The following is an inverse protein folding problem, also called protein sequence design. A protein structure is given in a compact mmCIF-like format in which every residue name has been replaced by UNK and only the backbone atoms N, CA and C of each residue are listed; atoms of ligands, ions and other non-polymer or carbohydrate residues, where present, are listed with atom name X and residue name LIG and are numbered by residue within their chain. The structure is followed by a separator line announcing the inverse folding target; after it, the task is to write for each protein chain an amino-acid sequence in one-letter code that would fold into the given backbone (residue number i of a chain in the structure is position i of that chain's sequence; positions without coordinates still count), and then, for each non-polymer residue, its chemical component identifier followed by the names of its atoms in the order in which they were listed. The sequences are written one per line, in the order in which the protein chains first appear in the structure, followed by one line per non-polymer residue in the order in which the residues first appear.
data_IF_023835715706
#
_entry.id   IF_023835715706
#
_cell.length_a   1.000
_cell.length_b   1.000
_cell.length_c   1.000
_cell.angle_alpha   90.00
_cell.angle_beta   90.00
_cell.angle_gamma   90.00
#
_symmetry.space_group_name_H-M   'P 1'
#
loop_
_entity.id
_entity.type
_entity.pdbx_description
1 polymer ?
#
# COMPACT_ATOMS: atom_id res chain seq x y z
N UNK A 1 15.33 -64.89 11.38
CA UNK A 1 15.25 -63.81 10.70
C UNK A 1 14.20 -62.54 11.02
N UNK A 2 15.01 -61.70 11.56
CA UNK A 2 13.96 -60.79 11.98
C UNK A 2 14.22 -59.48 11.12
N UNK A 3 13.58 -58.84 10.41
CA UNK A 3 13.53 -57.72 9.42
C UNK A 3 12.60 -56.12 10.25
N UNK A 4 14.26 -55.85 10.89
CA UNK A 4 13.69 -54.43 11.77
C UNK A 4 13.73 -53.36 10.30
N UNK A 5 12.28 -53.16 10.12
CA UNK A 5 11.97 -51.96 9.17
C UNK A 5 12.16 -50.60 10.20
N UNK A 6 12.87 -49.67 9.82
CA UNK A 6 13.00 -48.27 9.82
C UNK A 6 12.15 -47.56 9.71
N UNK A 7 10.85 -47.15 10.18
CA UNK A 7 9.75 -45.90 9.64
C UNK A 7 10.53 -44.71 9.76
N UNK A 8 11.13 -44.18 8.80
CA UNK A 8 11.22 -42.46 8.98
C UNK A 8 10.16 -41.88 8.84
N UNK A 9 9.30 -41.03 10.21
CA UNK A 9 8.58 -40.35 10.21
C UNK A 9 8.94 -38.93 9.78
N UNK A 10 8.82 -38.44 8.26
CA UNK A 10 8.96 -37.59 8.04
C UNK A 10 7.93 -36.11 8.86
N UNK A 11 7.87 -35.93 9.60
CA UNK A 11 7.58 -34.09 10.30
C UNK A 11 7.69 -33.49 8.97
N UNK A 12 6.18 -32.74 8.78
CA UNK A 12 6.03 -31.56 7.60
C UNK A 12 5.69 -30.81 8.54
N UNK A 13 6.89 -29.16 8.45
CA UNK A 13 6.44 -28.82 8.73
C UNK A 13 5.76 -27.48 8.08
N UNK A 14 4.35 -27.40 8.16
CA UNK A 14 3.55 -26.60 7.23
C UNK A 14 3.70 -25.05 8.51
N UNK A 15 4.45 -24.62 7.11
CA UNK A 15 4.19 -22.77 7.30
C UNK A 15 3.16 -22.14 7.04
N UNK A 16 2.38 -21.84 8.28
CA UNK A 16 1.04 -21.00 8.44
C UNK A 16 1.23 -19.61 7.46
N UNK A 17 0.95 -19.51 6.68
CA UNK A 17 0.34 -18.04 5.93
C UNK A 17 -0.15 -17.38 6.92
N UNK A 18 0.28 -16.64 7.53
CA UNK A 18 -0.09 -15.01 8.19
C UNK A 18 -1.11 -14.03 7.04
N UNK A 19 -2.01 -14.35 7.68
CA UNK A 19 -3.09 -13.39 6.81
C UNK A 19 -2.51 -11.89 7.13
N UNK A 20 -1.99 -10.87 6.36
CA UNK A 20 -1.43 -9.42 6.45
C UNK A 20 -2.61 -8.83 7.44
N UNK A 21 -1.95 -8.90 8.57
CA UNK A 21 -2.79 -8.15 9.65
C UNK A 21 -2.13 -6.58 9.42
N UNK A 22 -2.79 -5.52 9.70
CA UNK A 22 -1.88 -4.11 10.07
C UNK A 22 -1.14 -4.55 10.91
N UNK A 23 0.28 -3.97 10.22
CA UNK A 23 1.47 -3.53 11.25
C UNK A 23 1.09 -2.72 12.46
N UNK A 24 0.37 -1.45 12.14
CA UNK A 24 0.44 -0.28 12.96
C UNK A 24 -0.88 0.35 13.43
N UNK A 25 -1.65 -0.76 13.88
CA UNK A 25 -2.50 -0.21 14.62
C UNK A 25 -2.81 0.55 16.00
N UNK A 26 -1.67 0.02 16.94
CA UNK A 26 -0.97 1.21 17.99
C UNK A 26 0.49 0.96 17.90
N UNK A 27 1.14 2.15 18.36
CA UNK A 27 2.91 2.05 18.54
C UNK A 27 3.35 2.42 19.94
N UNK A 28 4.11 0.86 19.69
CA UNK A 28 4.78 0.72 21.12
C UNK A 28 5.83 2.46 21.24
N UNK A 29 5.86 2.64 22.47
CA UNK A 29 7.04 3.59 23.07
C UNK A 29 8.24 3.20 22.78
N UNK A 30 9.22 3.94 22.08
CA UNK A 30 9.14 5.52 22.32
C UNK A 30 8.54 5.59 20.23
N UNK A 31 7.82 5.27 19.92
CA UNK A 31 7.57 5.25 18.19
C UNK A 31 6.43 6.36 18.47
N UNK A 32 6.20 7.01 17.48
CA UNK A 32 5.00 8.06 17.61
C UNK A 32 4.29 7.49 16.07
N UNK A 33 3.01 8.02 16.30
CA UNK A 33 2.14 7.77 15.34
C UNK A 33 2.28 8.69 14.19
N UNK A 34 2.51 8.19 12.73
CA UNK A 34 2.34 9.43 11.77
C UNK A 34 1.77 8.76 10.51
N UNK A 35 1.15 9.98 9.49
CA UNK A 35 0.51 9.61 9.02
C UNK A 35 0.79 10.59 7.34
N UNK A 36 0.46 10.55 6.30
CA UNK A 36 0.21 11.27 5.00
C UNK A 36 -0.26 10.93 4.21
N UNK A 37 -1.04 11.43 3.55
CA UNK A 37 -2.00 11.14 2.60
C UNK A 37 -1.18 11.31 1.49
N UNK A 38 -1.12 10.39 0.11
CA UNK A 38 -0.58 10.21 -0.94
C UNK A 38 -1.94 10.08 -2.00
N UNK A 39 -2.70 11.65 -2.11
CA UNK A 39 -3.30 11.31 -3.28
C UNK A 39 -3.45 10.81 -4.61
N UNK A 40 -1.52 10.81 -5.37
CA UNK A 40 -1.36 10.72 -6.28
C UNK A 40 -1.70 9.40 -6.88
N UNK A 41 -0.86 7.96 -5.67
CA UNK A 41 -1.08 7.09 -5.56
C UNK A 41 -2.42 6.70 -4.68
N UNK A 42 -3.35 7.32 -4.54
CA UNK A 42 -4.99 6.98 -3.65
C UNK A 42 -4.69 6.43 -2.52
N UNK A 43 -4.00 6.66 -1.53
CA UNK A 43 -4.00 5.97 -0.57
C UNK A 43 -3.63 7.00 0.28
N UNK A 44 -4.21 7.09 2.10
CA UNK A 44 -3.30 7.42 3.01
C UNK A 44 -2.91 6.30 3.67
N UNK A 45 -1.30 6.55 4.00
CA UNK A 45 -0.29 5.65 4.87
C UNK A 45 -0.26 6.11 6.13
N UNK A 46 0.17 4.91 7.28
CA UNK A 46 -0.16 5.53 8.71
C UNK A 46 0.88 3.79 9.02
N UNK A 47 1.93 4.49 9.81
CA UNK A 47 3.01 4.07 9.99
C UNK A 47 3.43 4.90 11.63
N UNK A 48 4.00 3.91 12.37
CA UNK A 48 5.08 4.05 13.65
C UNK A 48 6.42 4.02 13.38
N UNK A 49 7.34 5.38 13.78
CA UNK A 49 8.02 5.59 13.17
C UNK A 49 8.72 5.95 14.76
N UNK A 50 10.23 6.36 14.97
CA UNK A 50 10.89 6.86 15.48
C UNK A 50 10.49 8.02 15.46
N UNK A 51 10.35 9.46 16.52
CA UNK A 51 10.45 10.49 16.32
C UNK A 51 11.97 11.19 16.12
N UNK A 52 12.68 10.76 16.03
CA UNK A 52 14.25 11.37 15.54
C UNK A 52 14.03 10.92 13.79
N UNK A 53 13.30 9.83 13.39
CA UNK A 53 13.49 9.86 11.97
C UNK A 53 12.19 11.11 10.87
N UNK A 54 11.62 11.60 11.83
CA UNK A 54 10.54 12.47 11.55
C UNK A 54 11.21 13.48 10.57
N UNK A 55 11.72 13.90 10.73
CA UNK A 55 12.55 15.22 9.96
C UNK A 55 13.45 14.55 8.48
N UNK A 56 13.49 13.30 8.60
CA UNK A 56 14.59 12.81 7.24
C UNK A 56 12.97 12.61 6.48
N UNK A 57 12.21 11.72 6.99
CA UNK A 57 11.09 11.19 6.25
C UNK A 57 10.49 12.37 5.39
N UNK A 58 9.98 13.11 6.18
CA UNK A 58 9.48 14.73 6.00
C UNK A 58 9.74 14.97 5.05
N UNK A 59 11.25 15.67 4.54
CA UNK A 59 11.66 15.97 3.68
C UNK A 59 11.69 14.94 2.19
N UNK A 60 11.21 13.99 2.36
CA UNK A 60 10.66 13.04 1.20
C UNK A 60 9.09 13.43 0.71
N UNK A 61 8.21 13.23 2.17
CA UNK A 61 7.02 13.41 2.02
C UNK A 61 6.54 14.37 2.78
N UNK A 62 6.40 15.72 1.99
CA UNK A 62 6.19 16.76 2.47
C UNK A 62 4.62 16.94 3.40
N UNK A 63 3.74 15.70 3.19
CA UNK A 63 2.03 15.51 3.91
C UNK A 63 2.78 15.05 5.19
N UNK A 64 3.74 14.21 5.41
CA UNK A 64 3.86 13.27 6.58
C UNK A 64 3.75 14.42 8.00
N UNK A 65 2.87 13.60 8.67
CA UNK A 65 1.99 14.50 9.93
C UNK A 65 2.51 13.67 10.91
N UNK A 66 2.73 14.06 12.47
CA UNK A 66 2.55 13.51 13.54
C UNK A 66 1.05 12.86 13.85
N UNK A 67 0.56 11.85 13.78
CA UNK A 67 -0.98 11.71 14.53
C UNK A 67 -0.94 12.24 15.39
N UNK A 68 -2.61 12.91 15.92
CA UNK A 68 -2.92 12.95 17.40
C UNK A 68 -4.37 11.62 17.59
N UNK A 69 -4.68 10.81 16.35
CA UNK A 69 -5.53 9.90 16.70
C UNK A 69 -5.27 8.33 16.71
N UNK A 70 -5.29 7.79 17.08
CA UNK A 70 -5.10 6.19 16.77
C UNK A 70 -4.96 5.87 15.23
N UNK A 71 -6.03 5.77 14.62
CA UNK A 71 -6.58 5.76 12.97
C UNK A 71 -6.62 6.96 12.35
N UNK A 72 -5.28 7.84 12.01
CA UNK A 72 -5.69 9.33 11.20
C UNK A 72 -5.69 8.93 10.08
N UNK A 73 -5.81 7.78 9.19
CA UNK A 73 -6.09 7.65 7.71
C UNK A 73 -7.53 8.11 8.06
N UNK A 74 -8.44 7.28 8.69
CA UNK A 74 -9.87 7.17 8.92
C UNK A 74 -10.75 8.17 8.81
N UNK A 75 -9.36 9.53 9.17
CA UNK A 75 -10.18 11.13 9.58
C UNK A 75 -9.52 12.15 8.55
N UNK A 76 -8.63 10.81 7.04
CA UNK A 76 -8.52 11.91 5.71
C UNK A 76 -9.70 11.72 5.08
N UNK A 77 -9.85 12.69 3.90
CA UNK A 77 -10.58 12.89 2.81
C UNK A 77 -10.01 12.57 1.52
N UNK A 78 -10.63 12.04 0.59
CA UNK A 78 -9.97 12.33 -0.84
C UNK A 78 -9.73 13.96 -1.48
N UNK A 79 -9.18 14.25 -2.11
CA UNK A 79 -9.21 15.25 -2.94
C UNK A 79 -10.38 15.85 -3.55
N UNK A 80 -11.87 15.21 -3.67
CA UNK A 80 -12.68 15.57 -3.69
C UNK A 80 -13.89 15.90 -2.47
N UNK A 81 -13.22 15.57 -1.54
CA UNK A 81 -13.58 15.65 -0.89
C UNK A 81 -14.83 14.67 -0.47
N UNK A 82 -15.36 13.46 -1.09
CA UNK A 82 -16.36 12.69 -1.21
C UNK A 82 -15.75 11.35 -0.68
N UNK A 83 -15.39 10.84 -0.36
CA UNK A 83 -14.61 9.52 0.86
C UNK A 83 -13.66 9.86 1.29
N UNK A 84 -13.30 9.20 2.64
CA UNK A 84 -12.64 8.70 3.64
C UNK A 84 -11.38 7.21 3.54
N UNK A 85 -10.71 7.63 3.97
CA UNK A 85 -9.82 6.27 3.71
C UNK A 85 -9.74 5.62 4.69
N UNK A 86 -10.52 4.68 4.63
CA UNK A 86 -11.26 4.16 5.36
C UNK A 86 -10.74 2.12 5.44
N UNK A 87 -10.53 1.79 4.63
CA UNK A 87 -9.84 0.50 3.33
C UNK A 87 -8.86 0.21 3.51
N UNK A 88 -8.71 -0.61 4.30
CA UNK A 88 -7.22 -1.37 4.33
C UNK A 88 -6.85 -2.22 2.88
N UNK A 89 -5.89 -1.42 2.72
CA UNK A 89 -5.24 -2.02 1.13
C UNK A 89 -4.30 -3.05 1.80
N UNK A 90 -3.13 -2.75 1.75
CA UNK A 90 -1.79 -3.54 2.32
C UNK A 90 -1.13 -3.66 3.51
N UNK A 91 -0.27 -4.01 3.68
CA UNK A 91 0.90 -3.44 4.63
C UNK A 91 2.31 -3.82 3.93
N UNK A 92 3.08 -2.62 3.64
CA UNK A 92 4.22 -2.54 2.59
C UNK A 92 5.68 -2.09 3.10
N UNK A 93 6.72 -2.25 2.79
CA UNK A 93 7.55 -1.49 3.29
C UNK A 93 8.61 -0.53 2.26
N UNK A 94 8.63 0.47 2.39
CA UNK A 94 9.30 1.45 1.84
C UNK A 94 10.47 1.88 2.20
N UNK A 95 11.50 2.20 1.30
CA UNK A 95 12.77 2.60 1.55
C UNK A 95 13.93 1.68 0.86
N UNK A 96 15.45 1.83 1.50
CA UNK A 96 16.82 1.19 0.88
C UNK A 96 17.75 0.91 2.37
N UNK A 97 17.71 -0.26 2.95
CA UNK A 97 18.77 -0.19 3.98
C UNK A 97 18.23 0.19 5.19
N UNK A 98 19.57 0.93 5.84
CA UNK A 98 18.70 1.28 7.18
C UNK A 98 17.31 2.42 6.94
N UNK A 99 17.25 2.97 5.94
CA UNK A 99 16.40 4.18 5.52
C UNK A 99 15.35 3.49 5.33
N UNK A 100 14.21 2.57 6.17
CA UNK A 100 13.42 1.92 5.26
C UNK A 100 11.88 2.28 6.27
N UNK A 101 10.88 2.24 6.11
CA UNK A 101 9.90 2.50 6.91
C UNK A 101 8.19 1.26 6.52
N UNK A 102 7.80 0.61 7.33
CA UNK A 102 6.49 -0.55 7.46
C UNK A 102 5.18 0.34 7.49
N UNK A 103 4.89 0.21 6.36
CA UNK A 103 3.37 1.09 6.96
C UNK A 103 2.00 0.50 6.67
N UNK A 104 0.96 0.66 6.81
CA UNK A 104 -0.42 0.31 6.31
C UNK A 104 -0.96 1.51 5.46
N UNK A 105 -1.19 0.65 4.60
CA UNK A 105 -2.53 1.88 3.20
C UNK A 105 -3.41 1.41 3.66
N UNK A 106 -4.68 2.34 3.63
CA UNK A 106 -5.80 2.91 3.68
C UNK A 106 -6.01 3.14 2.00
N UNK A 107 -7.19 2.79 1.40
CA UNK A 107 -7.59 3.33 0.21
C UNK A 107 -8.91 3.99 0.45
N UNK A 108 -9.92 4.50 0.06
CA UNK A 108 -10.46 5.45 0.09
C UNK A 108 -12.12 4.44 0.11
N UNK A 109 -12.65 4.75 0.54
CA UNK A 109 -14.52 3.23 0.74
C UNK A 109 -14.75 3.32 -0.22
N UNK A 110 -15.25 1.76 -0.22
CA UNK A 110 -15.66 1.04 -1.90
C UNK A 110 -14.49 1.73 -2.63
N UNK A 111 -12.83 1.87 -3.19
CA UNK A 111 -12.36 2.14 -3.73
C UNK A 111 -11.58 0.61 -4.87
N UNK A 112 -12.27 0.49 -5.67
CA UNK A 112 -11.80 -0.48 -6.37
C UNK A 112 -10.24 -1.26 -6.56
N UNK A 113 -9.88 -2.35 -6.66
CA UNK A 113 -8.64 -2.96 -6.78
C UNK A 113 -7.98 -2.19 -7.83
N UNK A 114 -6.94 -1.56 -7.71
CA UNK A 114 -6.04 -1.00 -9.07
C UNK A 114 -4.94 -1.15 -8.77
N UNK A 115 -4.51 -2.12 -8.21
CA UNK A 115 -3.07 -2.24 -7.81
C UNK A 115 -2.00 -3.02 -9.34
N UNK A 116 -2.90 -3.58 -9.81
CA UNK A 116 -2.43 -3.60 -11.54
C UNK A 116 -2.52 -2.18 -12.46
N UNK A 117 -2.70 -0.74 -11.87
CA UNK A 117 -2.41 0.14 -12.28
C UNK A 117 -1.07 1.11 -12.07
N UNK A 118 -0.64 2.09 -12.73
CA UNK A 118 0.28 3.26 -12.45
C UNK A 118 0.14 4.47 -12.44
N UNK A 119 0.01 5.60 -11.16
CA UNK A 119 0.06 7.16 -11.10
C UNK A 119 1.23 7.16 -12.43
N UNK A 120 0.37 8.23 -13.17
CA UNK A 120 1.55 8.85 -13.99
C UNK A 120 2.18 9.81 -13.54
N UNK A 121 3.54 9.66 -14.00
CA UNK A 121 4.18 11.05 -13.29
C UNK A 121 4.17 11.95 -13.73
N UNK A 122 3.40 12.80 -14.82
CA UNK A 122 2.38 13.91 -15.19
C UNK A 122 0.72 13.42 -15.54
N UNK A 123 0.24 13.76 -14.64
CA UNK A 123 -1.34 13.45 -14.96
C UNK A 123 -1.90 14.03 -16.42
N UNK A 124 -1.35 15.42 -16.72
CA UNK A 124 -1.51 16.07 -17.94
C UNK A 124 -1.15 14.91 -19.49
N UNK A 125 0.03 14.52 -18.84
CA UNK A 125 0.46 13.90 -20.33
C UNK A 125 -0.49 12.01 -20.28
N UNK A 126 -0.87 11.64 -19.51
CA UNK A 126 -1.63 10.37 -19.65
C UNK A 126 -0.82 9.08 -19.35
N UNK A 127 -0.77 8.08 -20.28
CA UNK A 127 0.31 6.66 -20.18
C UNK A 127 1.42 6.89 -21.21
N UNK A 128 2.05 7.51 -21.92
CA UNK A 128 3.01 7.43 -22.67
C UNK A 128 3.90 6.36 -21.84
N UNK A 129 5.05 5.52 -21.90
CA UNK A 129 6.05 4.97 -21.53
C UNK A 129 5.99 3.96 -20.46
N UNK A 130 4.22 3.73 -19.85
CA UNK A 130 4.11 2.27 -19.56
C UNK A 130 3.94 1.57 -20.07
N UNK A 131 4.61 0.67 -20.43
CA UNK A 131 4.69 -0.72 -21.03
C UNK A 131 3.40 -2.05 -20.78
N UNK A 132 2.58 -2.16 -21.04
CA UNK A 132 1.42 -2.62 -20.96
C UNK A 132 0.23 -1.96 -20.52
N UNK A 133 0.54 -0.86 -20.16
CA UNK A 133 -0.82 0.05 -19.72
C UNK A 133 -1.15 1.50 -19.95
N UNK A 134 -1.85 0.94 -21.38
CA UNK A 134 -2.10 2.34 -22.21
C UNK A 134 -3.32 3.17 -21.85
N UNK A 135 -4.00 2.11 -20.99
CA UNK A 135 -5.53 2.74 -20.83
C UNK A 135 -5.32 3.88 -19.67
N UNK A 136 -5.73 5.36 -19.93
CA UNK A 136 -6.14 6.26 -18.88
C UNK A 136 -7.40 5.55 -18.03
N UNK A 137 -7.26 5.61 -16.57
CA UNK A 137 -8.46 5.48 -15.48
C UNK A 137 -8.83 6.32 -14.83
N UNK A 138 -10.26 7.38 -14.60
CA UNK A 138 -9.65 8.47 -13.34
C UNK A 138 -11.04 7.05 -12.10
N UNK A 139 -10.40 6.89 -10.95
CA UNK A 139 -10.71 5.99 -9.85
C UNK A 139 -11.26 6.74 -8.98
N UNK A 140 -12.96 6.71 -8.72
CA UNK A 140 -13.69 8.15 -7.81
C UNK A 140 -12.37 8.24 -6.68
N UNK A 141 -12.49 9.02 -6.30
CA UNK A 141 -12.01 10.09 -5.43
C UNK A 141 -10.25 10.23 -4.99
N UNK A 142 -9.63 9.52 -6.78
CA UNK A 142 -8.29 9.53 -6.66
C UNK A 142 -8.07 10.12 -7.86
N UNK A 143 -6.43 10.14 -7.96
CA UNK A 143 -6.15 10.59 -9.54
C UNK A 143 -6.37 9.69 -10.71
N UNK A 144 -6.12 9.96 -12.16
CA UNK A 144 -6.37 9.60 -13.25
C UNK A 144 -4.67 8.06 -12.91
N UNK A 145 -5.37 6.84 -13.39
CA UNK A 145 -4.35 6.06 -13.46
C UNK A 145 -4.57 5.25 -15.11
N UNK A 146 -2.73 5.13 -14.91
CA UNK A 146 -2.51 4.11 -16.53
C UNK A 146 -2.62 2.57 -15.97
N UNK A 147 -3.89 1.95 -16.61
CA UNK A 147 -4.10 0.39 -16.39
C UNK A 147 -4.17 -0.29 -17.57
N UNK A 148 -4.17 -1.79 -17.63
CA UNK A 148 -4.09 -2.73 -18.36
C UNK A 148 -4.97 -1.95 -19.55
N UNK A 149 -5.31 -2.57 -20.93
CA UNK A 149 -6.09 -2.37 -21.69
C UNK A 149 -7.51 -2.57 -21.46
N UNK A 150 -8.33 -2.75 -21.79
CA UNK A 150 -10.16 -2.84 -21.36
C UNK A 150 -10.48 -2.70 -19.91
N UNK A 151 -9.64 -1.61 -19.55
CA UNK A 151 -9.89 -1.27 -17.60
C UNK A 151 -10.52 -0.74 -17.91
N UNK A 152 -11.65 -0.08 -17.09
CA UNK A 152 -12.79 1.10 -16.32
C UNK A 152 -12.49 1.20 -14.90
N UNK A 153 -13.30 2.33 -14.81
CA UNK A 153 -13.42 2.87 -13.46
C UNK A 153 -13.78 1.90 -12.25
N UNK A 154 -14.74 1.16 -12.10
CA UNK A 154 -15.36 0.14 -11.52
C UNK A 154 -14.35 -1.19 -11.54
N UNK A 155 -14.16 -1.65 -12.93
CA UNK A 155 -12.97 -2.62 -13.06
C UNK A 155 -11.56 -2.09 -13.30
N UNK A 156 -10.93 -1.69 -12.81
CA UNK A 156 -9.65 -0.99 -13.19
C UNK A 156 -7.83 -2.26 -13.76
N UNK A 157 -8.69 -3.39 -13.19
CA UNK A 157 -7.98 -4.57 -13.48
C UNK A 157 -8.43 -5.74 -14.24
N UNK A 158 -9.92 -5.43 -14.72
CA UNK A 158 -10.23 -6.37 -15.60
C UNK A 158 -10.18 -7.66 -15.10
N UNK A 159 -9.90 -8.64 -15.17
CA UNK A 159 -9.69 -9.70 -15.24
C UNK A 159 -8.44 -10.45 -14.79
N UNK A 160 -7.17 -9.47 -14.60
CA UNK A 160 -5.69 -10.17 -14.25
C UNK A 160 -5.85 -10.15 -13.01
N UNK A 161 -4.74 -11.60 -12.90
CA UNK A 161 -4.73 -11.77 -11.45
C UNK A 161 -3.45 -10.59 -11.15
N UNK A 162 -4.01 -9.75 -9.85
CA UNK A 162 -2.98 -8.65 -8.93
C UNK A 162 -1.73 -9.25 -9.32
N UNK A 163 -0.89 -8.27 -9.60
CA UNK A 163 0.86 -8.66 -9.68
C UNK A 163 0.79 -8.13 -7.56
N UNK A 164 1.81 -8.67 -7.47
CA UNK A 164 2.16 -8.14 -5.84
C UNK A 164 2.89 -6.68 -6.22
N UNK A 165 2.08 -6.02 -5.29
CA UNK A 165 2.51 -4.24 -5.45
C UNK A 165 4.10 -4.23 -5.50
N UNK A 166 4.69 -3.86 -6.75
CA UNK A 166 5.33 -3.80 -6.76
C UNK A 166 6.52 -3.00 -5.85
N UNK A 167 7.15 -2.92 -5.05
CA UNK A 167 7.85 -2.20 -4.36
C UNK A 167 8.48 -0.95 -4.38
N UNK A 168 8.22 -0.80 -5.47
CA UNK A 168 8.36 0.40 -7.27
C UNK A 168 7.65 1.70 -7.31
N UNK A 169 6.65 1.35 -6.19
CA UNK A 169 5.60 2.68 -6.36
C UNK A 169 6.41 3.33 -4.76
N UNK A 170 6.59 4.42 -5.10
CA UNK A 170 7.41 5.76 -4.33
C UNK A 170 5.66 6.05 -3.38
N UNK A 171 5.29 5.15 -2.52
CA UNK A 171 4.22 5.53 -1.66
C UNK A 171 5.38 5.80 -0.42
N UNK A 172 5.72 7.32 -0.30
CA UNK A 172 6.81 7.52 0.74
C UNK A 172 6.10 8.33 1.72
N UNK A 173 6.48 7.31 3.01
CA UNK A 173 6.18 7.92 4.46
C UNK A 173 5.49 9.25 4.28
#
# INVERSE_FOLDING_TARGET
MARSTWQLVLASLAVAAADPSPCCKSCELPKVKVFSTDAKHGYCGEACMDPKNFNLFHKFEANLTIATEEHPCSKQWTPLNDKQYTDYFDTVTHGLGPISCTLDLYAPTDMPKHACCNAPLIPAIGCPGFLHKPTSVLIDGTGPFCCPEGATPTQPCGNQSLPVLSSDSPVIV
#
